data_IF_164116005244
#
_entry.id   IF_164116005244
#
_cell.length_a   1.000
_cell.length_b   1.000
_cell.length_c   1.000
_cell.angle_alpha   90.00
_cell.angle_beta   90.00
_cell.angle_gamma   90.00
#
_symmetry.space_group_name_H-M   'P 1'
#
loop_
_entity.id
_entity.type
_entity.pdbx_description
1 polymer ?
#
# COMPACT_ATOMS: atom_id res chain seq x y z
N UNK A 1 -4.78 7.40 -22.46
CA UNK A 1 -5.51 7.65 -20.98
C UNK A 1 -5.80 8.62 -20.95
N UNK A 2 -6.84 8.85 -20.70
CA UNK A 2 -8.37 10.09 -20.44
C UNK A 2 -8.04 11.01 -19.66
N UNK A 3 -7.20 10.65 -18.32
CA UNK A 3 -6.61 11.75 -17.56
C UNK A 3 -5.44 12.68 -17.69
N UNK A 4 -4.81 12.27 -18.99
CA UNK A 4 -2.96 12.32 -18.77
C UNK A 4 -3.17 13.89 -19.00
N UNK A 5 -4.01 14.67 -19.63
CA UNK A 5 -3.86 16.14 -19.41
C UNK A 5 -4.90 16.85 -18.76
N UNK A 6 -5.45 16.21 -17.55
CA UNK A 6 -5.61 16.67 -16.18
C UNK A 6 -4.79 17.61 -15.66
N UNK A 7 -5.28 18.17 -14.57
CA UNK A 7 -4.38 18.93 -13.31
C UNK A 7 -4.23 17.69 -12.50
N UNK A 8 -3.15 18.26 -11.75
CA UNK A 8 -2.01 17.69 -10.91
C UNK A 8 -3.27 17.01 -9.54
N UNK A 9 -4.14 17.38 -8.71
CA UNK A 9 -5.26 17.01 -8.45
C UNK A 9 -5.74 16.57 -9.34
N UNK A 10 -6.73 16.59 -9.73
CA UNK A 10 -7.82 15.48 -10.35
C UNK A 10 -7.08 14.88 -10.79
N UNK A 11 -5.81 14.38 -10.97
CA UNK A 11 -4.84 13.23 -11.45
C UNK A 11 -5.25 12.03 -10.00
N UNK A 12 -4.48 12.61 -8.91
CA UNK A 12 -4.28 12.19 -7.67
C UNK A 12 -5.56 11.62 -7.51
N UNK A 13 -6.88 12.49 -7.33
CA UNK A 13 -8.51 11.98 -6.84
C UNK A 13 -9.11 10.44 -7.82
N UNK A 14 -8.34 11.04 -9.01
CA UNK A 14 -9.14 9.77 -10.01
C UNK A 14 -8.57 8.92 -9.83
N UNK A 15 -6.90 8.37 -9.79
CA UNK A 15 -6.43 7.52 -9.86
C UNK A 15 -6.49 6.74 -8.35
N UNK A 16 -6.88 7.58 -7.19
CA UNK A 16 -7.01 7.13 -6.03
C UNK A 16 -8.31 6.70 -5.95
N UNK A 17 -9.28 7.45 -6.62
CA UNK A 17 -11.33 6.72 -6.27
C UNK A 17 -10.89 5.68 -7.38
N UNK A 18 -10.08 5.56 -8.59
CA UNK A 18 -10.20 4.56 -9.55
C UNK A 18 -9.47 2.96 -9.11
N UNK A 19 -8.01 3.73 -9.20
CA UNK A 19 -7.17 2.33 -9.29
C UNK A 19 -6.76 1.97 -7.48
N UNK A 20 -6.69 2.98 -7.00
CA UNK A 20 -6.21 2.74 -5.44
C UNK A 20 -7.53 2.02 -4.67
N UNK A 21 -8.55 2.35 -4.68
CA UNK A 21 -9.41 2.04 -3.88
C UNK A 21 -9.87 0.55 -4.54
N UNK A 22 -9.87 0.43 -5.59
CA UNK A 22 -9.91 -1.34 -6.46
C UNK A 22 -8.78 -2.21 -5.66
N UNK A 23 -8.09 -1.67 -5.80
CA UNK A 23 -6.66 -2.70 -5.61
C UNK A 23 -6.24 -2.56 -3.94
N UNK A 24 -6.66 -1.84 -3.17
CA UNK A 24 -6.97 -2.06 -1.46
C UNK A 24 -8.11 -2.29 -1.42
N UNK A 25 -9.35 -2.51 -1.87
CA UNK A 25 -10.39 -3.35 -1.21
C UNK A 25 -10.24 -4.38 -1.90
N UNK A 26 -9.18 -5.02 -2.98
CA UNK A 26 -9.20 -6.39 -3.59
C UNK A 26 -8.43 -7.41 -2.62
N UNK A 27 -7.39 -6.34 -2.17
CA UNK A 27 -6.72 -7.45 -1.14
C UNK A 27 -7.42 -7.18 0.12
N UNK A 28 -8.04 -5.98 0.43
CA UNK A 28 -8.79 -6.84 2.14
C UNK A 28 -9.63 -7.96 1.88
N UNK A 29 -10.56 -8.17 0.73
CA UNK A 29 -11.37 -8.98 0.75
C UNK A 29 -10.83 -10.54 0.54
N UNK A 30 -9.40 -10.48 -0.18
CA UNK A 30 -8.64 -11.53 -0.26
C UNK A 30 -7.95 -11.97 1.43
N UNK A 31 -7.63 -10.84 2.24
CA UNK A 31 -7.33 -11.30 3.94
C UNK A 31 -8.71 -11.65 4.72
N UNK A 32 -9.45 -10.70 4.12
CA UNK A 32 -11.15 -11.25 4.82
C UNK A 32 -11.00 -12.41 4.58
N UNK A 33 -11.87 -13.06 3.81
CA UNK A 33 -11.96 -14.32 3.35
C UNK A 33 -10.99 -15.89 3.87
N UNK A 34 -9.78 -14.94 3.81
CA UNK A 34 -8.91 -16.47 3.72
C UNK A 34 -8.32 -16.28 5.49
N UNK A 35 -8.03 -15.33 6.23
CA UNK A 35 -7.50 -15.45 6.91
C UNK A 35 -8.06 -14.30 8.32
N UNK A 36 -8.49 -13.21 8.00
CA UNK A 36 -9.42 -12.75 8.89
C UNK A 36 -10.39 -13.66 9.68
N UNK A 37 -10.43 -12.70 11.31
CA UNK A 37 -10.03 -12.46 12.22
C UNK A 37 -8.96 -13.76 12.87
N UNK A 38 -9.10 -14.55 13.02
CA UNK A 38 -8.93 -15.64 13.70
C UNK A 38 -7.56 -16.11 13.90
N UNK A 39 -6.56 -15.70 13.04
CA UNK A 39 -5.15 -16.42 12.33
C UNK A 39 -4.07 -15.00 12.52
N UNK A 40 -4.77 -13.49 12.86
CA UNK A 40 -4.27 -12.55 12.90
C UNK A 40 -4.02 -12.40 14.78
N UNK A 41 -2.67 -13.34 15.33
CA UNK A 41 -2.45 -12.92 16.81
C UNK A 41 -1.55 -11.50 17.20
N UNK A 42 -0.72 -11.50 16.23
CA UNK A 42 0.31 -9.80 16.45
C UNK A 42 0.20 -8.86 15.59
N UNK A 43 0.68 -7.66 15.67
CA UNK A 43 0.35 -6.61 14.55
C UNK A 43 0.86 -7.10 13.11
N UNK A 44 2.04 -7.80 13.66
CA UNK A 44 3.13 -8.39 12.58
C UNK A 44 3.00 -9.20 11.52
N UNK A 45 1.87 -10.12 11.78
CA UNK A 45 1.05 -11.34 11.19
C UNK A 45 -0.36 -10.17 10.13
N UNK A 46 -0.73 -9.65 10.73
CA UNK A 46 -1.32 -8.51 9.79
C UNK A 46 -0.57 -7.83 8.62
N UNK A 47 0.30 -7.59 8.70
CA UNK A 47 1.37 -6.75 7.87
C UNK A 47 1.98 -7.71 6.98
N UNK A 48 2.20 -9.18 7.93
CA UNK A 48 2.55 -10.55 6.66
C UNK A 48 1.61 -11.10 5.65
N UNK A 49 0.73 -11.02 6.54
CA UNK A 49 -0.53 -11.39 5.28
C UNK A 49 -1.00 -10.46 4.66
N UNK A 50 -0.98 -9.26 4.60
CA UNK A 50 -0.95 -7.93 3.77
C UNK A 50 -0.50 -7.48 2.66
N UNK A 51 1.08 -8.01 2.97
CA UNK A 51 2.01 -8.27 2.07
C UNK A 51 1.78 -9.02 0.84
N UNK A 52 1.74 -11.12 1.90
CA UNK A 52 1.02 -11.82 0.69
C UNK A 52 0.21 -11.54 0.21
N UNK A 53 -0.93 -11.06 0.51
CA UNK A 53 -1.94 -10.53 -0.42
C UNK A 53 -1.33 -9.32 -1.21
N UNK A 54 -0.58 -8.45 -1.48
CA UNK A 54 -0.06 -8.05 -2.39
C UNK A 54 0.83 -8.16 -3.11
N UNK A 55 1.84 -8.87 -2.95
CA UNK A 55 2.59 -10.08 -3.84
C UNK A 55 1.61 -11.02 -4.77
N UNK A 56 0.45 -11.61 -4.16
CA UNK A 56 -0.46 -12.00 -4.91
C UNK A 56 -1.36 -10.63 -6.08
N UNK A 57 -1.42 -9.70 -5.92
CA UNK A 57 -2.20 -8.63 -6.67
C UNK A 57 -1.18 -8.12 -7.64
N UNK A 58 -0.05 -8.08 -7.27
CA UNK A 58 0.91 -7.48 -8.24
C UNK A 58 1.28 -8.33 -9.58
N UNK A 59 1.67 -9.68 -8.75
CA UNK A 59 1.49 -10.88 -9.60
C UNK A 59 0.54 -10.87 -10.77
N UNK A 60 -0.73 -10.52 -10.45
CA UNK A 60 -1.87 -10.86 -11.36
C UNK A 60 -2.06 -9.33 -12.36
N UNK A 61 -1.57 -8.28 -11.85
CA UNK A 61 -0.92 -6.81 -12.15
C UNK A 61 -0.39 -7.05 -13.82
N UNK A 62 0.68 -7.67 -13.21
CA UNK A 62 1.96 -7.81 -13.66
C UNK A 62 2.28 -8.64 -15.23
N UNK A 63 1.42 -10.15 -15.10
CA UNK A 63 0.49 -10.78 -16.09
C UNK A 63 0.00 -10.41 -16.90
N UNK A 64 -1.03 -9.11 -16.32
CA UNK A 64 -1.81 -8.42 -17.45
C UNK A 64 -0.71 -8.12 -18.35
N UNK A 65 0.44 -7.35 -17.50
CA UNK A 65 1.22 -5.75 -18.32
C UNK A 65 1.70 -6.55 -19.65
N UNK A 66 1.98 -8.13 -19.12
CA UNK A 66 2.76 -8.82 -20.24
C UNK A 66 2.32 -9.42 -21.52
N UNK A 67 0.39 -9.50 -20.89
CA UNK A 67 -0.13 -9.99 -22.57
C UNK A 67 -0.76 -8.59 -22.97
N UNK A 68 -0.28 -7.70 -22.24
CA UNK A 68 -0.63 -6.27 -23.61
C UNK A 68 -0.25 -6.16 -24.45
N UNK A 69 -0.46 -6.63 -26.04
CA UNK A 69 0.68 -6.74 -27.18
C UNK A 69 1.95 -5.43 -27.49
N UNK A 70 2.18 -4.30 -26.34
CA UNK A 70 2.88 -3.20 -26.54
C UNK A 70 4.10 -3.83 -26.71
N UNK A 71 5.27 -3.26 -27.70
CA UNK A 71 6.54 -4.01 -27.90
C UNK A 71 7.96 -3.76 -27.35
N UNK A 72 7.78 -3.34 -26.10
CA UNK A 72 8.97 -3.09 -25.58
C UNK A 72 9.31 -3.91 -24.69
N UNK A 73 9.69 -5.22 -24.66
CA UNK A 73 10.32 -6.47 -23.93
C UNK A 73 11.05 -5.68 -22.31
N UNK A 74 12.38 -4.99 -22.81
CA UNK A 74 13.35 -4.47 -21.82
C UNK A 74 12.59 -3.30 -20.97
N UNK A 75 11.22 -2.61 -21.84
CA UNK A 75 10.34 -1.44 -20.85
C UNK A 75 9.60 -2.27 -19.89
N UNK A 76 8.77 -3.10 -19.88
CA UNK A 76 8.26 -3.95 -19.61
C UNK A 76 9.07 -4.55 -18.35
N UNK A 77 10.05 -5.57 -17.87
CA UNK A 77 10.44 -5.84 -16.88
C UNK A 77 10.68 -5.18 -15.67
N UNK A 78 11.09 -3.46 -16.12
CA UNK A 78 11.34 -2.66 -14.74
C UNK A 78 10.05 -1.71 -14.53
N UNK A 79 8.78 -2.38 -15.42
CA UNK A 79 7.14 -1.83 -14.72
C UNK A 79 6.77 -3.07 -13.65
N UNK A 80 7.38 -4.00 -13.85
CA UNK A 80 6.88 -5.39 -13.89
C UNK A 80 7.46 -5.18 -12.16
N UNK A 81 8.68 -5.09 -11.70
CA UNK A 81 9.61 -4.63 -10.64
C UNK A 81 8.58 -3.10 -9.92
N UNK A 82 8.50 -2.14 -11.06
CA UNK A 82 8.28 -0.87 -9.94
C UNK A 82 6.50 -1.25 -9.39
N UNK A 83 6.02 -1.85 -9.98
CA UNK A 83 4.58 -2.28 -9.86
C UNK A 83 4.37 -3.10 -8.52
N UNK A 84 5.63 -4.26 -8.30
CA UNK A 84 5.51 -5.27 -7.53
C UNK A 84 6.35 -4.61 -6.04
N UNK A 85 7.31 -3.71 -6.18
CA UNK A 85 7.87 -2.93 -4.72
C UNK A 85 6.30 -1.94 -4.78
N UNK A 86 5.53 -1.12 -5.26
CA UNK A 86 4.71 -0.19 -5.01
C UNK A 86 3.68 -0.91 -4.14
N UNK A 87 3.02 -1.92 -4.67
CA UNK A 87 2.13 -2.55 -4.44
C UNK A 87 2.28 -3.79 -2.57
N UNK A 88 3.60 -3.74 -2.56
CA UNK A 88 4.00 -4.17 -1.23
C UNK A 88 4.49 -3.16 -0.25
N UNK A 89 4.46 -2.11 -0.62
CA UNK A 89 4.51 -0.65 -0.06
C UNK A 89 2.92 -0.37 0.59
N UNK A 90 2.31 -0.28 -0.29
CA UNK A 90 0.98 -0.16 0.07
C UNK A 90 0.57 -1.05 1.08
N UNK A 91 0.59 -2.18 0.56
CA UNK A 91 0.36 -3.73 1.68
C UNK A 91 0.33 -3.40 3.25
N UNK A 92 1.74 -2.53 3.13
CA UNK A 92 2.03 -2.45 4.90
C UNK A 92 1.29 -1.57 5.51
N UNK A 93 0.65 -0.72 4.85
CA UNK A 93 -0.81 0.69 5.63
C UNK A 93 -1.50 -0.08 5.86
N UNK A 94 -2.06 -1.09 5.13
CA UNK A 94 -3.43 -2.04 4.96
C UNK A 94 -3.10 -3.04 6.04
N UNK A 95 -2.10 -3.73 6.08
CA UNK A 95 -1.87 -4.47 7.02
C UNK A 95 -1.70 -3.91 8.31
N UNK A 96 -1.31 -2.75 8.77
CA UNK A 96 -1.26 -2.03 10.17
C UNK A 96 -2.53 -2.06 10.47
N UNK A 97 -3.35 -1.69 9.70
CA UNK A 97 -4.78 -1.11 9.99
C UNK A 97 -5.64 -2.31 10.12
N UNK A 98 -5.78 -3.33 9.03
CA UNK A 98 -6.03 -4.75 9.57
C UNK A 98 -5.53 -5.58 10.78
N UNK A 99 -3.86 -5.37 10.98
CA UNK A 99 -3.97 -5.91 12.75
C UNK A 99 -4.12 -5.49 13.69
N UNK A 100 -3.98 -3.56 13.79
CA UNK A 100 -4.90 -2.98 14.67
C UNK A 100 -6.57 -3.82 14.73
N UNK A 101 -6.73 -3.93 13.93
CA UNK A 101 -8.18 -4.21 14.00
C UNK A 101 -8.87 -5.62 14.48
N UNK A 102 -7.92 -6.34 14.09
CA UNK A 102 -7.89 -8.05 14.45
C UNK A 102 -7.62 -7.88 16.02
N UNK A 103 -6.38 -6.85 16.39
CA UNK A 103 -6.28 -7.24 18.07
C UNK A 103 -6.55 -6.44 18.97
N UNK A 104 -7.40 -5.19 18.12
CA UNK A 104 -8.10 -4.18 19.35
C UNK A 104 -9.63 -3.99 19.29
N UNK A 105 -10.85 -3.75 20.08
CA UNK A 105 -12.11 -3.86 19.22
C UNK A 105 -11.76 -2.16 18.83
N UNK A 106 -11.56 -1.76 17.77
CA UNK A 106 -11.30 -0.81 16.98
C UNK A 106 -12.96 -0.57 16.49
N UNK A 107 -13.31 0.37 16.27
CA UNK A 107 -14.55 0.79 15.48
C UNK A 107 -14.01 0.06 13.58
N UNK A 108 -15.18 -0.25 12.80
CA UNK A 108 -15.36 -0.51 11.68
C UNK A 108 -15.01 0.96 10.56
N UNK A 109 -14.99 1.94 11.36
CA UNK A 109 -14.45 3.45 10.53
C UNK A 109 -12.36 3.01 10.40
N UNK A 110 -11.93 2.03 11.33
CA UNK A 110 -10.34 2.26 10.54
C UNK A 110 -9.80 1.09 10.05
N UNK A 111 -11.04 0.56 9.30
CA UNK A 111 -11.07 -0.58 8.17
C UNK A 111 -11.20 0.91 6.81
N UNK A 112 -12.19 1.37 7.13
CA UNK A 112 -12.20 2.86 5.83
C UNK A 112 -11.25 3.36 5.63
N UNK A 113 -10.31 4.23 7.18
CA UNK A 113 -9.32 4.96 7.02
C UNK A 113 -7.83 3.99 6.52
N UNK A 114 -7.90 2.59 6.82
CA UNK A 114 -6.81 1.90 5.87
C UNK A 114 -6.75 1.78 4.64
N UNK A 115 -8.06 1.79 4.12
CA UNK A 115 -8.45 1.76 2.85
C UNK A 115 -8.24 2.83 2.20
N UNK A 116 -8.72 4.06 2.15
CA UNK A 116 -8.82 5.54 1.94
C UNK A 116 -6.97 5.92 2.12
N UNK A 117 -6.38 5.52 3.34
CA UNK A 117 -4.99 6.18 3.04
C UNK A 117 -3.97 4.88 2.21
N UNK A 118 -4.09 3.96 2.33
CA UNK A 118 -3.54 2.80 1.02
C UNK A 118 -4.01 3.37 -0.36
N UNK A 119 -5.17 3.54 -0.54
CA UNK A 119 -5.51 4.26 -2.01
C UNK A 119 -5.44 5.75 -2.23
N UNK A 120 -5.46 6.40 -1.26
CA UNK A 120 -4.52 7.92 -1.61
C UNK A 120 -3.03 7.69 -1.59
N UNK A 121 -2.28 6.80 -0.82
CA UNK A 121 -0.62 6.43 -0.97
C UNK A 121 -0.81 6.31 -2.45
N UNK A 122 -1.47 5.03 -3.33
CA UNK A 122 -1.49 4.74 -4.78
C UNK A 122 -1.79 5.73 -5.62
N UNK A 123 -2.81 6.77 -5.55
CA UNK A 123 -2.89 7.38 -6.33
C UNK A 123 -1.91 8.73 -6.54
N UNK A 124 -1.38 9.32 -5.06
CA UNK A 124 -0.28 9.91 -5.33
C UNK A 124 0.98 9.29 -5.54
N UNK A 125 1.20 8.13 -5.62
CA UNK A 125 1.95 7.41 -6.26
C UNK A 125 2.50 7.85 -7.56
N UNK A 126 1.13 7.17 -8.19
CA UNK A 126 0.50 7.91 -9.80
C UNK A 126 0.99 9.10 -10.21
N UNK A 127 0.17 10.03 -9.65
CA UNK A 127 0.37 11.17 -9.84
C UNK A 127 2.14 12.11 -9.82
N UNK A 128 2.58 11.33 -9.10
CA UNK A 128 4.46 11.79 -8.80
C UNK A 128 4.94 11.13 -10.05
N UNK A 129 4.77 10.33 -10.01
CA UNK A 129 5.28 8.95 -11.37
C UNK A 129 5.25 9.68 -12.68
N UNK A 130 4.01 10.51 -12.85
CA UNK A 130 3.43 11.20 -14.08
C UNK A 130 4.20 12.84 -14.22
N UNK A 131 4.23 13.49 -12.79
CA UNK A 131 4.61 14.74 -13.16
C UNK A 131 6.66 14.36 -13.60
N UNK A 132 7.29 12.99 -12.91
CA UNK A 132 8.18 13.04 -13.17
C UNK A 132 8.96 12.34 -14.50
N UNK A 133 7.78 11.93 -14.59
CA UNK A 133 8.32 11.37 -16.64
C UNK A 133 7.71 12.77 -17.67
N UNK A 134 6.89 13.93 -16.96
CA UNK A 134 6.75 15.31 -17.78
C UNK A 134 8.35 16.46 -17.09
N UNK A 135 8.77 16.19 -16.29
CA UNK A 135 10.13 17.22 -16.43
C UNK A 135 11.10 17.01 -17.05
N UNK A 136 11.27 15.75 -18.04
CA UNK A 136 12.40 15.14 -18.80
C UNK A 136 13.51 14.82 -17.60
N UNK A 137 13.22 14.66 -16.66
CA UNK A 137 13.60 13.07 -15.63
C UNK A 137 12.67 12.29 -16.47
N UNK A 138 13.78 12.02 -17.61
CA UNK A 138 13.54 10.52 -18.62
C UNK A 138 13.19 9.11 -17.17
N UNK A 139 12.22 8.81 -17.19
CA UNK A 139 12.31 7.60 -16.19
C UNK A 139 12.82 6.37 -16.56
N UNK A 140 13.86 6.74 -17.68
CA UNK A 140 14.72 5.70 -17.94
C UNK A 140 15.70 4.72 -16.89
N UNK A 141 15.12 3.98 -16.85
CA UNK A 141 15.28 1.95 -16.04
C UNK A 141 15.72 2.53 -14.77
N UNK A 142 16.74 3.33 -13.96
CA UNK A 142 17.43 3.61 -12.40
C UNK A 142 15.88 4.62 -12.00
N UNK A 143 16.16 5.50 -12.52
CA UNK A 143 15.42 6.51 -11.45
C UNK A 143 14.36 6.42 -11.10
N UNK A 144 13.26 5.72 -11.96
CA UNK A 144 11.48 5.47 -11.81
C UNK A 144 11.71 4.60 -10.41
N UNK A 145 12.82 3.12 -11.01
CA UNK A 145 13.23 2.56 -9.17
C UNK A 145 13.42 2.91 -7.88
N UNK A 146 14.54 4.20 -8.08
CA UNK A 146 15.09 4.37 -7.04
C UNK A 146 13.75 5.50 -6.47
N UNK A 147 13.02 6.27 -7.06
CA UNK A 147 11.83 6.80 -6.91
C UNK A 147 10.96 6.19 -5.90
N UNK A 148 10.54 4.79 -6.93
CA UNK A 148 9.71 3.77 -5.83
C UNK A 148 10.06 2.94 -4.51
N UNK A 149 11.55 2.73 -4.53
CA UNK A 149 12.07 2.25 -3.49
C UNK A 149 12.45 3.32 -2.46
N UNK A 150 12.42 4.62 -2.78
CA UNK A 150 12.12 5.50 -1.78
C UNK A 150 11.55 6.15 -1.22
N UNK A 151 9.68 6.10 -1.85
CA UNK A 151 8.42 6.17 -1.48
C UNK A 151 8.07 5.16 -1.15
N UNK A 152 8.47 3.76 -0.79
CA UNK A 152 8.32 2.57 -0.03
C UNK A 152 8.90 2.66 0.88
N UNK A 153 9.97 3.07 1.25
CA UNK A 153 10.99 2.88 2.25
C UNK A 153 10.06 4.01 3.32
N UNK A 154 9.81 5.21 2.87
CA UNK A 154 8.95 6.30 3.41
C UNK A 154 7.45 5.66 4.00
N UNK A 155 7.01 4.85 3.33
CA UNK A 155 5.77 4.30 4.05
C UNK A 155 6.35 3.43 4.97
N UNK A 156 6.96 2.40 4.53
CA UNK A 156 7.65 1.57 5.70
C UNK A 156 8.11 1.87 6.94
N UNK A 157 8.84 3.19 7.03
CA UNK A 157 9.15 3.98 8.09
C UNK A 157 8.15 4.33 8.84
N UNK A 158 6.96 5.31 8.43
CA UNK A 158 5.96 5.58 8.97
C UNK A 158 4.98 4.47 9.56
N UNK A 159 4.73 3.58 8.80
CA UNK A 159 4.13 2.39 9.34
C UNK A 159 5.12 1.85 10.60
N UNK A 160 6.32 1.53 10.86
CA UNK A 160 7.07 1.24 11.66
C UNK A 160 7.34 2.23 13.28
N UNK A 161 6.84 3.57 12.68
CA UNK A 161 7.04 4.96 13.62
C UNK A 161 5.57 4.30 14.36
N UNK A 162 4.46 4.10 13.59
CA UNK A 162 3.37 4.06 14.12
C UNK A 162 3.35 2.52 15.10
N UNK A 163 4.03 1.62 14.63
CA UNK A 163 4.01 0.47 14.96
C UNK A 163 4.52 0.69 16.95
N UNK A 164 5.89 1.47 16.68
CA UNK A 164 6.40 1.55 17.65
C UNK A 164 5.76 2.29 18.89
N UNK A 165 4.66 3.64 17.94
CA UNK A 165 4.09 4.77 18.54
C UNK A 165 2.86 3.56 19.57
N UNK A 166 2.07 3.34 18.84
CA UNK A 166 0.93 2.32 19.82
C UNK A 166 1.82 0.69 20.56
N UNK A 167 2.82 0.21 20.20
CA UNK A 167 3.46 -0.72 21.08
C UNK A 167 4.07 0.39 22.57
N UNK A 168 4.17 1.32 22.20
CA UNK A 168 4.25 2.29 23.83
C UNK A 168 3.25 2.80 24.29
N UNK A 169 2.11 2.96 23.65
CA UNK A 169 0.89 3.11 24.53
C UNK A 169 0.29 2.19 25.43
N UNK A 170 0.61 1.03 24.26
CA UNK A 170 -0.25 -0.14 25.31
C UNK A 170 0.40 -0.34 26.36
N UNK A 171 2.03 -0.38 26.11
CA UNK A 171 2.77 -0.69 27.46
C UNK A 171 2.47 0.07 28.49
N UNK A 172 2.27 1.21 28.65
CA UNK A 172 1.67 2.65 29.72
C UNK A 172 0.30 2.12 30.22
N UNK A 173 -0.94 1.69 29.41
CA UNK A 173 -1.57 1.27 29.51
C UNK A 173 -1.71 0.23 30.77
N UNK A 174 -1.04 -1.21 30.27
CA UNK A 174 -0.82 -2.30 31.52
C UNK A 174 0.36 -1.77 32.72
N UNK A 175 1.17 -0.90 32.32
CA UNK A 175 1.85 -0.47 33.40
C UNK A 175 0.54 0.12 34.91
N UNK A 176 -0.11 1.06 34.56
CA UNK A 176 -0.86 1.64 35.09
C UNK A 176 -2.10 0.69 35.43
N UNK A 177 -2.35 -0.29 34.95
CA UNK A 177 -3.31 -1.50 35.63
C UNK A 177 -2.49 -2.05 36.50
N UNK A 178 -1.71 -2.40 36.95
CA UNK A 178 -0.94 -3.35 37.46
C UNK A 178 -0.25 -2.55 39.06
N UNK A 179 -0.38 -0.74 39.03
CA UNK A 179 -0.86 -0.04 39.85
C UNK A 179 -1.40 -0.19 40.60
N UNK A 180 -2.54 -0.87 40.09
CA UNK A 180 -3.80 -0.29 40.51
C UNK A 180 -4.64 -1.72 41.24
N UNK A 181 -3.96 -2.80 40.98
CA UNK A 181 -3.72 -4.17 41.72
C UNK A 181 -3.68 -4.57 42.52
#
# INVERSE_FOLDING_TARGET
MWLAEAGFFTRVLGYTCTVGVTSELLKYIAIRYTIFPSRIRTRLDGLAYSVAASVGYAAVLNLHLVFDPDPTVTADAQRIAINFISQVGFGLIMGFFLGELALHDRPALFLGAGLALGALANGLYIAFRAIAAGSGFSVSNLNGLILVVFFVLGVALAVNFLIRTFDARDAALQGERQMIS
#
